data_IF_958636645526
#
_entry.id   IF_958636645526
#
_cell.length_a   1.000
_cell.length_b   1.000
_cell.length_c   1.000
_cell.angle_alpha   90.00
_cell.angle_beta   90.00
_cell.angle_gamma   90.00
#
_symmetry.space_group_name_H-M   'P 1'
#
loop_
_entity.id
_entity.type
_entity.pdbx_description
1 polymer ?
#
# COMPACT_ATOMS: atom_id res chain seq x y z
N UNK A 1 -3.42 15.83 -23.46
CA UNK A 1 -3.73 14.41 -22.43
C UNK A 1 -5.22 13.67 -23.13
N UNK A 2 -5.16 13.13 -23.67
CA UNK A 2 -6.40 12.63 -24.27
C UNK A 2 -7.35 12.20 -22.98
N UNK A 3 -8.85 12.40 -23.39
CA UNK A 3 -9.85 11.72 -22.32
C UNK A 3 -10.00 10.72 -22.28
N UNK A 4 -9.66 9.92 -23.59
CA UNK A 4 -9.79 8.59 -23.88
C UNK A 4 -8.00 7.68 -23.58
N UNK A 5 -7.96 6.81 -22.88
CA UNK A 5 -6.99 5.95 -22.36
C UNK A 5 -6.85 4.60 -22.88
N UNK A 6 -7.92 4.33 -23.56
CA UNK A 6 -8.47 3.05 -23.84
C UNK A 6 -6.96 2.63 -25.18
N UNK A 7 -6.51 3.43 -25.44
CA UNK A 7 -5.12 3.00 -26.61
C UNK A 7 -5.69 1.24 -27.58
N UNK A 8 -6.25 1.92 -28.44
CA UNK A 8 -6.78 1.43 -29.69
C UNK A 8 -5.44 0.75 -30.67
N UNK A 9 -4.39 1.53 -30.77
CA UNK A 9 -3.29 1.18 -30.91
C UNK A 9 -2.47 -0.10 -30.55
N UNK A 10 -2.70 -0.32 -29.14
CA UNK A 10 -2.05 -1.89 -28.77
C UNK A 10 -2.22 -3.05 -28.16
N UNK A 11 -2.36 -3.91 -29.09
CA UNK A 11 -2.75 -5.36 -28.65
C UNK A 11 -3.29 -6.03 -27.31
N UNK A 12 -4.33 -6.73 -27.59
CA UNK A 12 -5.28 -7.32 -26.01
C UNK A 12 -4.13 -7.92 -25.39
N UNK A 13 -3.34 -8.62 -25.44
CA UNK A 13 -1.94 -8.86 -24.72
C UNK A 13 -1.31 -8.37 -24.17
N UNK A 14 -0.76 -7.39 -24.68
CA UNK A 14 -0.08 -6.38 -23.89
C UNK A 14 -0.95 -5.20 -23.11
N UNK A 15 -2.17 -5.00 -23.31
CA UNK A 15 -2.90 -4.02 -22.49
C UNK A 15 -3.15 -4.93 -20.85
N UNK A 16 -3.40 -6.21 -21.65
CA UNK A 16 -4.23 -7.15 -20.02
C UNK A 16 -2.44 -7.37 -19.28
N UNK A 17 -1.52 -7.82 -19.96
CA UNK A 17 -0.01 -7.65 -19.44
C UNK A 17 0.52 -6.34 -18.33
N UNK A 18 -0.24 -4.95 -18.92
CA UNK A 18 -0.02 -3.71 -17.98
C UNK A 18 -1.51 -4.06 -16.64
N UNK A 19 -2.40 -4.64 -17.17
CA UNK A 19 -3.32 -4.46 -16.41
C UNK A 19 -2.71 -5.71 -15.00
N UNK A 20 -2.45 -6.71 -15.61
CA UNK A 20 -2.01 -7.72 -14.38
C UNK A 20 -0.61 -6.85 -13.69
N UNK A 21 -0.09 -6.62 -14.06
CA UNK A 21 1.10 -5.70 -13.52
C UNK A 21 0.62 -4.78 -12.44
N UNK A 22 -0.03 -3.76 -12.68
CA UNK A 22 -0.63 -2.49 -12.17
C UNK A 22 -1.68 -3.44 -11.06
N UNK A 23 -2.24 -4.33 -11.25
CA UNK A 23 -3.31 -4.82 -9.92
C UNK A 23 -2.33 -5.53 -9.10
N UNK A 24 -1.10 -6.15 -9.25
CA UNK A 24 0.41 -6.54 -8.17
C UNK A 24 0.38 -5.44 -7.57
N UNK A 25 0.85 -4.32 -8.24
CA UNK A 25 1.02 -3.38 -7.79
C UNK A 25 0.05 -2.84 -6.45
N UNK A 26 -1.56 -2.49 -6.82
CA UNK A 26 -2.39 -2.63 -5.86
C UNK A 26 -2.95 -3.35 -4.98
N UNK A 27 -2.06 -4.64 -5.26
CA UNK A 27 -2.06 -5.78 -4.21
C UNK A 27 -1.19 -5.42 -3.52
N UNK A 28 0.13 -4.96 -3.63
CA UNK A 28 1.12 -5.19 -2.72
C UNK A 28 0.59 -3.71 -1.64
N UNK A 29 0.30 -2.72 -2.58
CA UNK A 29 -0.22 -1.61 -1.70
C UNK A 29 -1.02 -1.84 -0.52
N UNK A 30 -2.23 -2.93 -0.96
CA UNK A 30 -2.95 -3.10 -0.03
C UNK A 30 -2.28 -3.66 1.29
N UNK A 31 -1.12 -4.63 1.27
CA UNK A 31 -0.09 -5.35 1.92
C UNK A 31 0.37 -4.12 2.99
N UNK A 32 1.46 -3.02 1.72
CA UNK A 32 1.75 -2.06 2.86
C UNK A 32 1.31 -1.36 4.11
N UNK A 33 -0.21 -1.05 3.41
CA UNK A 33 -1.17 0.02 4.18
C UNK A 33 -1.36 -1.19 5.59
N UNK A 34 -1.18 -2.68 5.54
CA UNK A 34 -1.11 -3.79 7.06
C UNK A 34 -0.39 -3.38 7.69
N UNK A 35 0.94 -3.11 7.20
CA UNK A 35 2.64 -2.78 7.35
C UNK A 35 2.56 -1.33 7.88
N UNK A 36 1.53 -0.72 7.91
CA UNK A 36 1.58 0.41 8.19
C UNK A 36 0.48 0.51 9.56
N UNK A 37 -0.27 -0.33 9.46
CA UNK A 37 -1.74 -0.65 10.37
C UNK A 37 -0.98 -1.26 11.55
N UNK A 38 0.03 -2.46 11.14
CA UNK A 38 1.18 -3.33 12.24
C UNK A 38 1.58 -2.09 12.72
N UNK A 39 2.40 -1.54 12.39
CA UNK A 39 3.27 -0.34 13.06
C UNK A 39 2.51 0.51 13.81
N UNK A 40 1.39 0.83 13.63
CA UNK A 40 1.01 1.93 14.62
C UNK A 40 0.43 0.95 15.58
N UNK A 41 -0.69 -0.22 15.77
CA UNK A 41 -0.98 -1.32 16.34
C UNK A 41 -0.09 -1.79 17.56
N UNK A 42 0.86 -1.80 17.07
CA UNK A 42 2.29 -2.26 17.66
C UNK A 42 2.65 -1.38 19.02
N UNK A 43 3.00 0.02 18.01
CA UNK A 43 3.38 1.24 19.32
C UNK A 43 2.48 1.80 19.91
N UNK A 44 0.84 1.88 19.43
CA UNK A 44 0.08 1.81 20.68
C UNK A 44 0.19 1.06 21.99
N UNK A 45 0.32 -0.53 21.25
CA UNK A 45 0.30 -1.63 22.51
C UNK A 45 1.48 -1.36 23.45
N UNK A 46 3.00 -0.75 23.02
CA UNK A 46 3.76 -0.89 23.45
C UNK A 46 3.32 0.48 24.68
N UNK A 47 3.06 1.58 24.27
CA UNK A 47 2.30 2.53 25.21
C UNK A 47 1.39 2.15 26.27
N UNK A 48 0.87 1.35 25.93
CA UNK A 48 -0.14 0.82 26.76
C UNK A 48 0.42 0.10 28.20
N UNK A 49 1.71 -0.84 27.69
CA UNK A 49 2.13 -1.97 28.56
C UNK A 49 2.71 -0.82 29.48
N UNK A 50 3.53 0.58 28.57
CA UNK A 50 4.26 1.35 29.77
C UNK A 50 3.12 2.06 30.57
N UNK A 51 2.22 2.76 30.48
CA UNK A 51 0.98 2.86 31.51
C UNK A 51 0.55 1.39 32.38
N UNK A 52 0.46 0.19 31.81
CA UNK A 52 0.48 -0.87 32.97
C UNK A 52 1.54 -1.25 33.84
N UNK A 53 2.85 -0.41 33.63
CA UNK A 53 3.90 -1.34 34.23
C UNK A 53 3.73 0.44 35.23
N UNK A 54 3.24 1.53 35.00
CA UNK A 54 3.26 2.69 36.01
C UNK A 54 1.79 1.82 37.43
N UNK A 55 0.84 2.02 36.57
CA UNK A 55 -0.31 1.53 37.31
C UNK A 55 0.48 0.10 38.33
N UNK A 56 0.67 -0.97 38.11
CA UNK A 56 1.49 -2.04 38.84
C UNK A 56 2.65 -1.36 39.77
N UNK A 57 3.07 -0.48 39.49
CA UNK A 57 4.07 0.36 40.23
C UNK A 57 3.16 0.87 41.97
N UNK A 58 2.42 1.43 41.11
CA UNK A 58 1.55 1.78 42.08
C UNK A 58 0.67 1.18 42.78
N UNK A 59 0.08 -0.32 41.97
CA UNK A 59 -0.42 -1.32 42.78
C UNK A 59 0.23 -1.74 43.97
N UNK A 60 1.53 -1.53 44.19
CA UNK A 60 2.73 -2.32 44.93
C UNK A 60 2.60 -3.54 44.41
N UNK A 61 3.19 -4.10 42.86
CA UNK A 61 2.99 -4.79 42.69
C UNK A 61 4.73 -4.62 41.15
N UNK A 62 5.83 -4.51 42.35
CA UNK A 62 6.91 -3.34 41.55
C UNK A 62 8.09 -4.44 41.14
N UNK A 63 7.99 -6.19 41.44
CA UNK A 63 8.45 -7.24 40.54
C UNK A 63 7.94 -7.50 38.66
N UNK A 64 7.01 -7.14 38.99
CA UNK A 64 6.33 -7.93 37.83
C UNK A 64 6.40 -6.14 36.63
N UNK A 65 5.90 -5.08 37.33
CA UNK A 65 6.37 -3.69 36.85
C UNK A 65 7.91 -3.56 36.14
N UNK A 66 8.71 -4.42 36.99
CA UNK A 66 10.12 -4.32 36.36
C UNK A 66 10.69 -5.56 35.65
N UNK A 67 9.82 -6.56 35.34
CA UNK A 67 9.81 -7.69 34.23
C UNK A 67 9.32 -7.26 33.08
N UNK A 68 8.17 -6.60 33.11
CA UNK A 68 7.84 -5.98 32.12
C UNK A 68 8.31 -4.98 31.43
N UNK A 69 8.85 -3.89 32.10
CA UNK A 69 9.62 -2.50 31.55
C UNK A 69 10.66 -3.43 31.09
N UNK A 70 11.39 -4.47 31.66
CA UNK A 70 12.55 -4.87 31.50
C UNK A 70 12.78 -5.54 29.80
N UNK A 71 11.33 -6.81 29.82
CA UNK A 71 11.31 -7.62 28.93
C UNK A 71 10.20 -7.38 27.89
N UNK A 72 9.65 -6.19 28.14
CA UNK A 72 8.71 -6.14 27.18
C UNK A 72 8.49 -4.88 26.18
N UNK A 73 8.97 -3.67 27.17
CA UNK A 73 8.76 -2.64 26.65
C UNK A 73 9.95 -2.27 26.04
N UNK A 74 9.65 -1.59 24.38
CA UNK A 74 10.36 -1.05 23.36
C UNK A 74 11.05 -3.20 22.56
N UNK A 75 10.24 -3.95 23.08
CA UNK A 75 10.97 -5.10 22.23
C UNK A 75 10.57 -4.97 21.08
N UNK A 76 11.79 -5.37 20.52
CA UNK A 76 11.54 -5.54 18.98
C UNK A 76 10.61 -6.69 18.41
N UNK A 77 9.56 -6.45 17.25
CA UNK A 77 8.85 -7.68 16.73
C UNK A 77 9.11 -8.45 16.39
N UNK A 78 10.30 -8.30 15.21
CA UNK A 78 10.54 -9.19 14.40
C UNK A 78 12.08 -8.77 14.24
N UNK A 79 13.30 -9.89 14.28
CA UNK A 79 14.66 -10.08 14.43
C UNK A 79 15.19 -8.77 14.17
N UNK A 80 15.34 -8.32 15.74
CA UNK A 80 16.69 -7.17 15.83
C UNK A 80 16.07 -5.60 15.08
N UNK A 81 14.67 -6.00 15.20
CA UNK A 81 13.42 -4.22 14.60
C UNK A 81 12.87 -4.29 14.97
N UNK A 82 12.70 -3.28 15.05
CA UNK A 82 11.53 -2.44 15.69
C UNK A 82 10.52 -2.08 14.34
N UNK A 83 9.02 -1.90 14.64
CA UNK A 83 8.09 -2.11 13.79
C UNK A 83 8.32 -1.16 12.65
N UNK A 84 8.52 0.63 12.52
CA UNK A 84 9.11 1.07 11.79
C UNK A 84 10.36 0.56 10.78
N UNK A 85 10.99 -0.31 11.38
CA UNK A 85 12.56 -0.54 10.34
C UNK A 85 11.67 -1.57 9.82
N UNK A 86 10.39 -2.12 9.99
CA UNK A 86 10.25 -3.34 9.22
C UNK A 86 9.49 -2.77 7.78
N UNK A 87 8.73 -1.51 7.92
CA UNK A 87 7.92 -0.56 7.22
C UNK A 87 9.30 -0.25 5.99
N UNK A 88 9.88 0.77 6.65
CA UNK A 88 11.14 0.96 5.82
C UNK A 88 12.14 0.00 5.47
N UNK A 89 12.55 -0.66 5.75
CA UNK A 89 13.01 -1.95 4.89
C UNK A 89 11.96 -2.55 4.05
N UNK A 90 10.85 -3.03 4.00
CA UNK A 90 9.59 -2.95 3.04
C UNK A 90 9.54 -2.10 1.82
N UNK A 91 9.73 -0.79 2.19
CA UNK A 91 9.41 0.00 1.29
C UNK A 91 10.48 0.20 0.28
N UNK A 92 11.76 0.28 0.86
CA UNK A 92 13.02 0.18 0.54
C UNK A 92 13.36 -0.69 -0.60
N UNK A 93 13.05 -1.84 -0.05
CA UNK A 93 13.62 -3.33 -1.20
C UNK A 93 12.60 -3.75 -1.49
N UNK A 94 11.01 -4.04 -1.44
CA UNK A 94 10.69 -4.32 -2.25
C UNK A 94 9.41 -3.72 -2.80
N UNK A 95 8.32 -2.94 -2.11
CA UNK A 95 7.89 -2.17 -2.72
C UNK A 95 8.05 -0.67 -3.39
N UNK A 96 9.14 -0.46 -3.12
CA UNK A 96 9.79 0.66 -4.13
C UNK A 96 9.94 -0.12 -5.68
N UNK A 97 10.59 -1.28 -5.87
CA UNK A 97 11.36 -1.78 -6.58
C UNK A 97 10.40 -2.71 -7.28
N UNK A 98 8.63 -2.77 -6.86
CA UNK A 98 7.08 -3.22 -7.60
C UNK A 98 6.85 -2.11 -8.57
N UNK A 99 7.09 -1.01 -7.78
CA UNK A 99 6.22 0.56 -7.97
C UNK A 99 7.40 1.09 -9.23
N UNK A 100 8.87 0.85 -9.04
CA UNK A 100 9.42 1.22 -10.47
C UNK A 100 9.31 0.46 -11.66
N UNK A 101 8.77 -0.73 -11.70
CA UNK A 101 8.62 -1.09 -12.97
C UNK A 101 7.15 -1.57 -13.34
N UNK A 102 6.36 -1.34 -12.51
CA UNK A 102 4.88 -0.62 -12.92
C UNK A 102 5.25 0.54 -13.88
N UNK A 103 5.64 1.67 -13.19
CA UNK A 103 6.16 2.98 -13.82
C UNK A 103 6.89 2.91 -15.07
N UNK A 104 7.48 1.92 -15.36
CA UNK A 104 8.27 1.92 -16.20
C UNK A 104 7.84 0.77 -17.80
N UNK A 105 6.94 0.04 -17.37
CA UNK A 105 6.25 -0.64 -18.18
C UNK A 105 5.13 0.15 -18.64
N UNK A 106 4.58 1.16 -17.95
CA UNK A 106 3.49 2.04 -18.35
C UNK A 106 3.98 3.42 -19.64
N UNK A 107 5.62 3.58 -18.96
CA UNK A 107 6.37 4.59 -19.77
C UNK A 107 6.06 4.26 -21.03
N UNK A 108 6.78 2.69 -21.31
CA UNK A 108 7.47 1.99 -22.33
C UNK A 108 6.05 1.45 -23.10
N UNK A 109 5.42 0.98 -23.07
CA UNK A 109 4.43 0.48 -23.74
C UNK A 109 2.71 0.87 -23.63
N UNK A 110 2.87 1.79 -22.57
CA UNK A 110 1.45 2.79 -22.68
C UNK A 110 1.62 4.21 -22.91
N UNK A 111 2.72 4.51 -23.04
CA UNK A 111 2.85 6.40 -23.27
C UNK A 111 2.88 6.80 -22.04
N UNK A 112 2.86 6.36 -20.55
CA UNK A 112 2.77 6.66 -19.08
C UNK A 112 1.06 6.48 -18.87
N UNK A 113 0.12 6.06 -20.06
CA UNK A 113 -1.42 6.15 -19.37
C UNK A 113 -1.37 4.78 -18.39
N UNK A 114 -1.57 5.42 -17.09
CA UNK A 114 -2.76 4.46 -16.18
C UNK A 114 -3.91 3.37 -16.51
N UNK A 115 -4.29 2.60 -16.01
CA UNK A 115 -5.29 1.79 -15.91
C UNK A 115 -5.72 1.84 -17.79
N UNK A 116 -5.22 1.43 -18.83
CA UNK A 116 -5.54 1.31 -20.00
C UNK A 116 -6.67 0.09 -20.33
N UNK A 117 -6.55 -1.16 -19.12
CA UNK A 117 -7.31 -2.69 -19.44
C UNK A 117 -8.30 -1.66 -18.92
N UNK A 118 -9.03 -0.89 -17.58
CA UNK A 118 -10.56 -0.61 -17.02
C UNK A 118 -10.26 0.92 -17.95
N UNK A 119 -9.60 1.12 -18.77
CA UNK A 119 -10.10 2.24 -19.84
C UNK A 119 -10.55 1.08 -21.07
N UNK A 120 -10.69 0.36 -21.44
CA UNK A 120 -10.89 -0.30 -22.51
C UNK A 120 -12.51 -0.98 -21.66
N UNK A 121 -12.26 -1.82 -20.49
CA UNK A 121 -13.86 -1.79 -19.82
C UNK A 121 -14.94 -1.06 -19.63
N UNK A 122 -14.00 -0.05 -19.37
CA UNK A 122 -15.12 1.02 -19.29
C UNK A 122 -15.68 1.57 -20.53
N UNK A 123 -14.91 1.41 -21.55
CA UNK A 123 -15.49 2.46 -22.78
C UNK A 123 -16.38 1.26 -23.33
N UNK A 124 -16.18 0.02 -23.19
CA UNK A 124 -17.44 -1.49 -23.62
C UNK A 124 -18.57 -0.90 -22.71
N UNK A 125 -18.43 -0.51 -21.65
CA UNK A 125 -19.82 -0.58 -20.62
C UNK A 125 -20.70 0.86 -20.96
N UNK A 126 -20.26 1.60 -22.20
CA UNK A 126 -20.69 3.13 -21.86
C UNK A 126 -22.06 2.75 -22.81
N UNK A 127 -23.09 3.38 -22.17
CA UNK A 127 -24.45 3.51 -23.36
C UNK A 127 -24.31 5.16 -23.75
N UNK A 128 -24.72 5.11 -24.97
CA UNK A 128 -24.43 5.99 -26.03
C UNK A 128 -25.50 6.72 -25.29
N UNK A 129 -24.82 8.45 -24.89
CA UNK A 129 -26.29 9.38 -25.18
C UNK A 129 -26.29 9.19 -23.82
N UNK A 130 -25.97 8.48 -22.62
CA UNK A 130 -26.48 8.45 -20.83
C UNK A 130 -25.29 9.27 -20.38
N UNK A 131 -25.85 10.81 -19.61
CA UNK A 131 -24.96 11.82 -18.92
C UNK A 131 -23.86 10.88 -17.92
N UNK A 132 -23.99 10.02 -17.19
CA UNK A 132 -23.28 9.21 -16.60
C UNK A 132 -22.53 8.42 -17.00
N UNK A 133 -22.26 8.04 -18.17
CA UNK A 133 -21.62 7.11 -18.72
C UNK A 133 -20.71 7.59 -19.85
N UNK A 134 -20.23 8.55 -19.83
CA UNK A 134 -19.21 9.42 -20.20
C UNK A 134 -17.68 9.38 -19.80
N UNK A 135 -16.58 9.17 -20.35
CA UNK A 135 -15.76 8.83 -19.91
C UNK A 135 -14.69 10.06 -18.95
N UNK A 136 -15.76 11.15 -18.51
CA UNK A 136 -14.97 11.92 -17.85
C UNK A 136 -14.20 13.12 -17.93
N UNK A 137 -13.65 14.02 -17.38
CA UNK A 137 -12.80 15.18 -17.58
C UNK A 137 -11.63 14.20 -17.77
N UNK A 138 -10.98 14.84 -18.08
CA UNK A 138 -9.03 14.58 -18.52
C UNK A 138 -8.44 14.71 -16.92
N UNK A 139 -8.24 13.30 -15.98
CA UNK A 139 -7.33 14.08 -14.79
C UNK A 139 -5.70 15.07 -15.06
N UNK A 140 -5.72 16.08 -13.72
CA UNK A 140 -4.98 16.65 -13.74
C UNK A 140 -3.72 15.71 -13.31
N UNK A 141 -2.58 15.87 -13.74
CA UNK A 141 -1.19 15.61 -13.26
C UNK A 141 -1.00 15.42 -11.92
#
# INVERSE_FOLDING_TARGET
>A
MTVDRSRPDLDDTTVEGLGRLSEALETMEQARGQLYGFHQHSGKADRLVQEAVELFREAGHAQLADDLDRDLVGRNVIADRWTFQVVEDFDDNYWSVFRAFDARARTELSGGDRHVLEARMKQRERTAGHPAHEAGPALSE
#
